data_IF_085560707512
#
_entry.id   IF_085560707512
#
_cell.length_a   1.000
_cell.length_b   1.000
_cell.length_c   1.000
_cell.angle_alpha   90.00
_cell.angle_beta   90.00
_cell.angle_gamma   90.00
#
_symmetry.space_group_name_H-M   'P 1'
#
loop_
_entity.id
_entity.type
_entity.pdbx_description
1 polymer ?
#
# COMPACT_ATOMS: atom_id res chain seq x y z
N UNK A 1 30.61 12.85 3.10
CA UNK A 1 31.17 12.02 1.86
C UNK A 1 29.92 11.15 1.30
N UNK A 2 29.54 11.10 -0.50
CA UNK A 2 28.51 10.31 -0.67
C UNK A 2 28.94 9.28 -0.82
N UNK A 3 27.87 8.37 -0.04
CA UNK A 3 27.95 6.88 -0.07
C UNK A 3 26.91 6.41 -1.13
N UNK A 4 27.59 5.05 -2.44
CA UNK A 4 27.47 4.43 -3.10
C UNK A 4 26.74 3.13 -2.32
N UNK A 5 25.07 2.47 -2.78
CA UNK A 5 25.36 1.17 -2.96
C UNK A 5 25.41 0.56 -3.75
N UNK A 6 25.84 -0.39 -3.43
CA UNK A 6 25.69 -1.72 -4.82
C UNK A 6 24.99 -2.81 -5.37
N UNK A 7 23.82 -2.75 -4.43
CA UNK A 7 22.82 -3.47 -5.01
C UNK A 7 22.09 -2.63 -5.77
N UNK A 8 21.55 -3.59 -6.99
CA UNK A 8 20.65 -3.24 -7.73
C UNK A 8 19.37 -2.83 -7.46
N UNK A 9 19.15 -1.85 -8.43
CA UNK A 9 17.40 -1.43 -7.99
C UNK A 9 17.04 -2.17 -9.20
N UNK A 10 15.80 -2.84 -8.56
CA UNK A 10 15.11 -3.47 -9.63
C UNK A 10 13.21 -3.66 -9.93
N UNK A 11 12.82 -3.04 -10.74
CA UNK A 11 11.44 -2.34 -10.66
C UNK A 11 10.19 -3.54 -11.29
N UNK A 12 9.78 -3.38 -10.97
CA UNK A 12 8.61 -4.41 -11.51
C UNK A 12 8.74 -5.08 -13.54
N UNK A 13 9.12 -4.08 -14.18
CA UNK A 13 9.47 -4.45 -15.71
C UNK A 13 10.71 -5.26 -15.77
N UNK A 14 11.57 -4.71 -14.66
CA UNK A 14 12.95 -5.73 -15.27
C UNK A 14 13.18 -7.00 -14.63
N UNK A 15 11.80 -7.62 -14.57
CA UNK A 15 11.93 -9.36 -13.92
C UNK A 15 10.63 -9.75 -14.54
N UNK A 16 10.59 -11.03 -14.50
CA UNK A 16 9.51 -11.98 -15.08
C UNK A 16 9.63 -13.06 -13.43
N UNK A 17 8.07 -13.39 -13.42
CA UNK A 17 8.06 -14.24 -12.38
C UNK A 17 8.06 -15.86 -12.93
N UNK A 18 8.91 -17.24 -12.74
CA UNK A 18 8.85 -18.37 -13.34
C UNK A 18 8.26 -19.26 -12.53
N UNK A 19 7.72 -20.66 -13.75
CA UNK A 19 6.99 -21.13 -12.88
C UNK A 19 8.12 -22.43 -12.19
N UNK A 20 7.76 -22.75 -11.04
CA UNK A 20 8.40 -23.71 -10.59
C UNK A 20 7.95 -24.99 -10.69
N UNK A 21 8.83 -26.28 -10.61
CA UNK A 21 7.94 -27.73 -10.74
C UNK A 21 7.08 -28.00 -9.35
N UNK A 22 5.78 -28.50 -9.55
CA UNK A 22 4.73 -28.00 -8.38
C UNK A 22 5.31 -29.23 -7.17
N UNK A 23 5.42 -29.00 -6.34
CA UNK A 23 5.84 -29.36 -5.20
C UNK A 23 4.28 -29.99 -4.90
N UNK A 24 3.17 -29.84 -5.59
CA UNK A 24 2.04 -30.47 -5.50
C UNK A 24 1.74 -31.81 -5.49
N UNK A 25 0.77 -32.27 -4.54
CA UNK A 25 0.10 -33.76 -4.43
C UNK A 25 0.59 -34.02 -6.01
N UNK A 26 1.51 -35.38 -5.97
CA UNK A 26 1.77 -36.35 -7.59
C UNK A 26 0.45 -36.82 -7.73
N UNK A 27 -0.35 -36.96 -6.56
CA UNK A 27 -1.79 -38.13 -6.87
C UNK A 27 -2.54 -37.36 -7.44
N UNK A 28 -2.65 -35.58 -7.45
CA UNK A 28 -3.66 -35.17 -7.47
C UNK A 28 -3.05 -33.97 -8.46
N UNK A 29 -2.30 -33.89 -9.76
CA UNK A 29 -1.35 -32.84 -10.50
C UNK A 29 -2.56 -31.71 -11.08
N UNK A 30 -3.83 -32.39 -11.53
CA UNK A 30 -4.79 -31.29 -11.90
C UNK A 30 -5.44 -30.30 -10.93
N UNK A 31 -5.63 -31.00 -9.44
CA UNK A 31 -6.46 -30.53 -8.45
C UNK A 31 -5.97 -29.06 -8.25
N UNK A 32 -4.52 -28.64 -8.10
CA UNK A 32 -4.32 -27.56 -7.06
C UNK A 32 -3.89 -27.15 -8.19
N UNK A 33 -3.56 -27.57 -9.44
CA UNK A 33 -3.54 -25.99 -10.61
C UNK A 33 -4.08 -25.32 -10.89
N UNK A 34 -5.13 -25.22 -10.84
CA UNK A 34 -6.95 -25.12 -10.93
C UNK A 34 -6.51 -23.87 -10.62
N UNK A 35 -6.51 -22.41 -11.16
CA UNK A 35 -6.68 -21.31 -10.73
C UNK A 35 -8.35 -20.37 -10.01
N UNK A 36 -9.23 -21.73 -10.52
CA UNK A 36 -10.51 -21.76 -9.81
C UNK A 36 -10.66 -22.19 -8.38
N UNK A 37 -9.69 -22.69 -7.67
CA UNK A 37 -9.67 -23.28 -6.13
C UNK A 37 -8.53 -22.58 -5.49
N UNK A 38 -7.91 -21.28 -5.98
CA UNK A 38 -7.24 -20.36 -5.14
C UNK A 38 -8.11 -19.86 -4.34
N UNK A 39 -8.26 -19.98 -2.83
CA UNK A 39 -9.03 -18.73 -1.89
C UNK A 39 -8.89 -17.41 -2.38
N UNK A 40 -10.00 -16.51 -2.35
CA UNK A 40 -10.09 -14.94 -2.71
C UNK A 40 -9.40 -13.93 -1.69
N UNK A 41 -8.71 -13.47 -1.49
CA UNK A 41 -7.91 -12.88 -0.55
C UNK A 41 -7.72 -11.52 -0.52
N UNK A 42 -8.97 -10.81 -1.52
CA UNK A 42 -8.84 -9.35 -1.78
C UNK A 42 -8.86 -8.42 -0.63
N UNK A 43 -9.09 -8.81 0.64
CA UNK A 43 -8.69 -7.87 1.84
C UNK A 43 -7.16 -7.61 1.88
N UNK A 44 -6.49 -8.21 1.13
CA UNK A 44 -5.20 -7.85 1.30
C UNK A 44 -4.89 -6.63 0.08
N UNK A 45 -6.12 -6.38 -1.33
CA UNK A 45 -5.89 -5.33 -1.95
C UNK A 45 -6.54 -4.19 -1.33
N UNK A 46 -5.85 -3.17 -1.78
CA UNK A 46 -6.37 -1.72 -0.77
C UNK A 46 -6.61 -0.65 -1.71
N UNK A 47 -7.71 -0.11 -1.75
CA UNK A 47 -7.62 1.24 -2.98
C UNK A 47 -7.08 2.15 -2.01
N UNK A 48 -6.19 3.16 -3.19
CA UNK A 48 -5.28 4.40 -2.36
C UNK A 48 -5.97 5.13 -2.21
N UNK A 49 -5.50 6.21 -0.84
CA UNK A 49 -6.09 7.31 -0.05
C UNK A 49 -6.02 8.19 -0.88
N UNK A 50 -6.20 8.42 -2.19
CA UNK A 50 -6.64 9.41 -3.46
C UNK A 50 -8.22 9.45 -3.35
N UNK A 51 -8.14 11.48 -3.48
CA UNK A 51 -9.32 11.98 -3.55
C UNK A 51 -9.81 11.87 -5.00
N UNK A 52 -9.14 11.82 -5.76
CA UNK A 52 -9.61 11.40 -7.48
C UNK A 52 -10.14 10.05 -7.17
N UNK A 53 -9.87 9.14 -6.49
CA UNK A 53 -10.19 8.01 -6.76
C UNK A 53 -11.38 7.72 -5.51
N UNK A 54 -11.15 7.79 -4.08
CA UNK A 54 -11.84 7.13 -3.55
C UNK A 54 -13.46 8.24 -2.61
N UNK A 55 -14.03 8.40 -3.57
CA UNK A 55 -15.69 8.53 -3.04
C UNK A 55 -16.62 7.17 -2.69
N UNK A 56 -17.69 8.28 -2.21
CA UNK A 56 -18.71 7.36 -0.97
C UNK A 56 -19.29 5.90 -1.90
N UNK A 57 -19.45 6.29 -3.52
CA UNK A 57 -19.42 4.72 -3.94
C UNK A 57 -18.79 4.13 -4.29
N UNK A 58 -17.63 4.33 -4.62
CA UNK A 58 -16.14 3.52 -4.90
C UNK A 58 -16.10 2.75 -3.35
N UNK A 59 -16.00 3.40 -2.48
CA UNK A 59 -15.87 2.91 -0.97
C UNK A 59 -16.63 2.08 -1.10
N UNK A 60 -18.08 2.02 -0.88
CA UNK A 60 -19.33 0.75 -0.75
C UNK A 60 -18.80 -0.25 -1.40
N UNK A 61 -18.57 0.57 -2.72
CA UNK A 61 -18.37 -1.19 -4.06
C UNK A 61 -17.73 -1.91 -3.31
N UNK A 62 -16.24 -1.31 -3.48
CA UNK A 62 -15.13 -2.00 -3.01
C UNK A 62 -15.02 -2.51 -1.20
N UNK A 63 -15.75 -2.11 -0.65
CA UNK A 63 -16.52 -2.51 0.70
C UNK A 63 -17.19 -4.13 0.37
N UNK A 64 -18.33 -3.98 -0.59
CA UNK A 64 -18.88 -4.83 -0.60
C UNK A 64 -18.14 -6.68 -1.52
N UNK A 65 -17.19 -6.04 -2.61
CA UNK A 65 -16.09 -6.47 -3.09
C UNK A 65 -15.10 -7.22 -2.29
N UNK A 66 -15.02 -6.61 -0.58
CA UNK A 66 -14.00 -7.31 -0.25
C UNK A 66 -12.63 -6.51 -0.29
N UNK A 67 -12.63 -6.05 -0.66
CA UNK A 67 -11.49 -4.82 -0.99
C UNK A 67 -11.06 -4.23 -0.08
N UNK A 68 -10.35 -4.01 0.75
CA UNK A 68 -9.46 -3.04 1.43
C UNK A 68 -9.81 -1.70 1.22
N UNK A 69 -9.65 -0.49 2.21
CA UNK A 69 -10.13 0.72 1.80
C UNK A 69 -9.10 1.85 2.64
N UNK A 70 -8.54 2.37 1.19
CA UNK A 70 -7.69 3.57 2.95
C UNK A 70 -9.14 5.08 2.03
N UNK A 71 -9.33 5.21 3.52
CA UNK A 71 -10.31 6.85 3.35
C UNK A 71 -8.95 7.58 3.36
N UNK A 72 -9.07 8.74 2.29
CA UNK A 72 -7.91 9.82 2.45
C UNK A 72 -8.47 10.60 3.42
N UNK A 73 -7.72 12.00 4.12
CA UNK A 73 -7.97 13.01 4.80
C UNK A 73 -8.52 14.41 4.15
N UNK A 74 -8.94 14.29 3.07
CA UNK A 74 -9.31 15.60 2.04
C UNK A 74 -10.80 15.29 1.71
N UNK A 75 -11.12 14.33 2.34
CA UNK A 75 -12.61 13.54 1.70
C UNK A 75 -13.86 14.78 2.19
N UNK A 76 -14.73 15.28 0.91
CA UNK A 76 -15.86 16.25 1.25
C UNK A 76 -16.62 15.47 1.04
N UNK A 77 -18.01 15.89 2.27
CA UNK A 77 -19.45 15.01 2.20
C UNK A 77 -19.90 16.98 1.00
N UNK A 78 -19.70 17.97 0.85
CA UNK A 78 -20.29 19.02 0.15
C UNK A 78 -19.82 18.72 -1.65
N UNK A 79 -20.53 18.91 -2.56
CA UNK A 79 -20.64 18.37 -3.53
C UNK A 79 -19.50 19.76 -4.49
N UNK A 80 -19.33 20.85 -3.45
CA UNK A 80 -18.92 22.14 -4.05
C UNK A 80 -17.59 22.40 -3.33
N UNK A 81 -16.87 21.37 -2.51
CA UNK A 81 -15.67 21.33 -1.40
C UNK A 81 -15.89 22.22 -0.36
N UNK A 82 -16.58 22.69 -0.33
CA UNK A 82 -16.62 23.93 0.98
C UNK A 82 -16.31 23.31 2.39
N UNK A 83 -16.15 22.21 2.74
CA UNK A 83 -16.03 21.82 3.69
C UNK A 83 -14.37 21.00 4.09
N UNK A 84 -13.56 21.36 2.86
CA UNK A 84 -12.22 20.98 3.16
C UNK A 84 -11.28 20.51 4.22
N UNK A 85 -10.83 19.78 4.54
CA UNK A 85 -10.85 19.21 5.91
C UNK A 85 -11.21 18.97 6.97
N UNK A 86 -12.59 19.37 6.64
CA UNK A 86 -13.24 18.70 7.43
C UNK A 86 -13.26 16.98 7.73
N UNK A 87 -13.08 16.71 9.43
CA UNK A 87 -13.31 15.09 9.34
C UNK A 87 -14.73 14.05 8.74
N UNK A 88 -15.88 15.10 8.55
CA UNK A 88 -17.37 15.08 8.26
C UNK A 88 -17.74 13.92 7.18
N UNK A 89 -16.66 14.21 6.14
CA UNK A 89 -16.93 12.73 4.73
C UNK A 89 -16.32 12.23 4.88
N UNK A 90 -15.53 11.91 6.16
CA UNK A 90 -14.67 10.65 6.14
C UNK A 90 -15.80 9.74 7.07
N UNK A 91 -16.14 10.17 8.14
CA UNK A 91 -17.32 9.86 9.30
C UNK A 91 -18.19 9.12 8.34
N UNK A 92 -18.43 10.22 7.46
CA UNK A 92 -19.90 9.69 6.68
C UNK A 92 -19.97 8.35 5.94
N UNK A 93 -18.44 8.48 5.26
CA UNK A 93 -18.16 7.19 4.41
C UNK A 93 -18.04 6.12 5.24
N UNK A 94 -16.96 6.36 6.43
CA UNK A 94 -16.79 5.39 7.13
C UNK A 94 -18.41 4.50 7.71
N UNK A 95 -19.60 6.00 8.24
CA UNK A 95 -20.65 4.80 8.80
C UNK A 95 -21.59 4.19 7.77
N UNK A 96 -21.49 4.44 6.29
CA UNK A 96 -21.90 3.76 5.10
C UNK A 96 -21.25 1.82 4.82
N UNK A 97 -20.50 1.97 5.26
CA UNK A 97 -19.93 0.63 5.18
C UNK A 97 -20.10 -0.54 6.09
N UNK A 98 -20.31 -1.13 5.37
CA UNK A 98 -20.77 -2.63 5.87
C UNK A 98 -19.79 -3.43 6.63
N UNK A 99 -18.59 -3.16 6.72
CA UNK A 99 -17.40 -4.13 7.21
C UNK A 99 -16.22 -2.76 7.25
N UNK A 100 -15.69 -2.36 8.36
CA UNK A 100 -14.82 -1.43 8.77
C UNK A 100 -13.79 -1.96 8.94
N UNK A 101 -13.64 -3.31 9.51
CA UNK A 101 -12.78 -4.14 9.91
C UNK A 101 -11.20 -4.15 8.82
N UNK A 102 -11.40 -4.04 7.69
CA UNK A 102 -9.98 -3.63 6.53
C UNK A 102 -10.37 -2.18 5.96
N UNK A 103 -10.95 -1.17 6.61
CA UNK A 103 -10.74 0.19 6.45
C UNK A 103 -9.78 0.93 7.21
N UNK A 104 -8.91 1.32 6.55
CA UNK A 104 -7.90 2.50 7.28
C UNK A 104 -8.67 3.90 6.84
N UNK A 105 -8.15 5.03 8.19
CA UNK A 105 -8.58 6.04 7.98
C UNK A 105 -7.29 6.94 7.84
N UNK A 106 -7.58 7.70 7.25
CA UNK A 106 -5.97 8.42 7.18
C UNK A 106 -5.93 9.87 8.16
N UNK A 107 -5.17 10.13 8.70
CA UNK A 107 -4.80 11.38 8.99
C UNK A 107 -3.40 12.10 9.40
N UNK A 108 -3.04 13.46 9.57
CA UNK A 108 -1.79 13.70 9.80
C UNK A 108 -1.49 13.72 11.00
N UNK A 109 0.12 13.89 11.11
CA UNK A 109 1.14 13.69 11.77
C UNK A 109 0.20 14.70 13.38
N UNK A 110 -0.43 15.43 13.51
CA UNK A 110 -0.93 16.46 14.21
C UNK A 110 -2.65 16.90 14.14
N UNK A 111 -3.11 15.96 13.40
CA UNK A 111 -4.64 16.21 13.21
C UNK A 111 -5.07 15.31 13.74
N UNK A 112 -5.22 16.09 16.09
CA UNK A 112 -5.79 15.24 16.97
C UNK A 112 -7.35 15.53 17.48
N UNK A 113 -7.54 16.51 16.93
CA UNK A 113 -9.21 16.90 16.55
C UNK A 113 -9.85 16.30 15.79
N UNK A 114 -9.33 15.77 14.72
CA UNK A 114 -9.91 14.89 13.63
C UNK A 114 -10.09 13.57 14.04
N UNK A 115 -8.75 13.14 14.87
CA UNK A 115 -8.38 11.66 15.05
C UNK A 115 -9.86 11.38 16.65
N UNK A 116 -10.11 12.36 17.37
CA UNK A 116 -11.02 12.61 18.71
C UNK A 116 -12.76 12.61 17.74
N UNK A 117 -12.57 13.15 16.57
CA UNK A 117 -14.01 13.00 15.75
C UNK A 117 -13.83 11.23 14.89
N UNK A 118 -13.44 11.01 14.64
CA UNK A 118 -12.95 9.99 13.74
C UNK A 118 -13.26 8.44 15.10
N UNK A 119 -12.72 9.21 16.13
CA UNK A 119 -12.74 7.81 17.08
C UNK A 119 -14.43 7.86 17.91
N UNK A 120 -14.84 8.78 18.16
CA UNK A 120 -16.25 8.94 18.43
C UNK A 120 -16.97 8.62 17.24
N UNK A 121 -16.51 8.46 16.00
CA UNK A 121 -17.59 7.39 15.01
C UNK A 121 -17.28 5.60 14.86
N UNK A 122 -16.37 5.43 15.79
CA UNK A 122 -15.77 4.31 15.71
C UNK A 122 -14.27 3.80 14.79
N UNK A 123 -13.80 4.50 14.70
CA UNK A 123 -12.43 4.52 13.44
C UNK A 123 -11.54 3.57 14.58
N UNK A 124 -11.12 2.43 14.42
CA UNK A 124 -10.02 1.78 15.00
C UNK A 124 -8.62 1.65 14.52
N UNK A 125 -9.23 1.35 12.81
CA UNK A 125 -7.58 1.54 11.92
C UNK A 125 -7.45 2.49 11.51
N UNK A 126 -6.01 3.17 11.55
CA UNK A 126 -5.74 4.34 11.43
C UNK A 126 -4.76 4.55 10.16
N UNK A 127 -4.18 5.45 9.36
CA UNK A 127 -3.23 5.65 8.34
C UNK A 127 -2.62 6.95 8.91
N UNK A 128 -1.57 7.01 9.02
CA UNK A 128 -0.79 8.22 9.15
C UNK A 128 -0.65 8.54 7.82
N UNK A 129 -0.91 9.28 7.41
CA UNK A 129 -0.80 9.68 5.83
C UNK A 129 0.43 10.84 5.31
N UNK A 130 1.52 9.93 5.12
CA UNK A 130 2.54 11.14 4.89
C UNK A 130 3.56 10.56 3.85
N UNK A 131 4.10 11.59 2.87
CA UNK A 131 5.02 10.90 1.68
C UNK A 131 6.49 10.77 2.40
N UNK A 132 6.75 10.92 3.42
CA UNK A 132 8.26 10.52 3.86
C UNK A 132 7.99 9.47 4.91
N UNK A 133 8.53 8.40 5.49
CA UNK A 133 8.36 7.47 6.66
C UNK A 133 9.08 7.64 7.51
N UNK A 134 10.68 8.28 6.85
CA UNK A 134 12.00 8.49 7.61
C UNK A 134 11.55 9.21 9.14
N UNK A 135 10.70 10.23 9.06
CA UNK A 135 10.03 11.09 10.31
C UNK A 135 9.86 9.82 11.25
N UNK A 136 10.35 8.79 11.39
CA UNK A 136 9.94 8.04 12.80
C UNK A 136 9.49 8.53 14.16
N UNK A 137 10.34 9.04 14.24
CA UNK A 137 9.90 9.68 15.60
C UNK A 137 9.07 10.47 15.91
N UNK A 138 8.73 11.59 14.99
CA UNK A 138 7.14 12.67 14.84
C UNK A 138 5.97 11.32 14.35
N UNK A 139 6.33 10.26 13.84
CA UNK A 139 5.57 9.20 14.06
C UNK A 139 4.82 8.80 15.07
N UNK A 140 6.06 8.01 15.72
CA UNK A 140 5.75 7.65 17.19
C UNK A 140 5.01 8.21 17.92
N UNK A 141 5.29 9.67 18.06
CA UNK A 141 4.83 10.68 19.09
C UNK A 141 3.44 10.55 18.48
N UNK A 142 3.35 10.91 17.39
CA UNK A 142 1.67 11.10 16.97
C UNK A 142 0.84 9.92 17.45
N UNK A 143 1.21 8.56 17.25
CA UNK A 143 0.60 7.59 17.50
C UNK A 143 0.51 7.11 18.75
N UNK A 144 1.88 7.67 19.76
CA UNK A 144 1.31 7.61 20.80
C UNK A 144 0.58 8.81 21.25
N UNK A 145 0.19 9.93 21.27
CA UNK A 145 -1.04 10.79 21.28
C UNK A 145 -2.07 9.67 21.06
N UNK A 146 -2.45 9.17 19.42
CA UNK A 146 -3.60 8.81 18.80
C UNK A 146 -4.20 7.69 20.55
N UNK A 147 -2.96 6.79 20.57
CA UNK A 147 -3.29 5.84 21.47
C UNK A 147 -4.00 6.36 22.75
N UNK A 148 -3.85 7.67 23.34
CA UNK A 148 -4.21 8.77 24.38
C UNK A 148 -5.99 8.86 24.27
N UNK A 149 -6.24 9.12 23.17
CA UNK A 149 -7.21 9.43 22.28
C UNK A 149 -8.78 8.65 21.89
N UNK A 150 -7.67 7.41 21.40
CA UNK A 150 -8.89 6.47 20.47
C UNK A 150 -7.97 5.01 20.57
N UNK A 151 -8.98 4.00 20.48
CA UNK A 151 -8.23 2.81 20.33
C UNK A 151 -8.04 2.67 19.17
N UNK A 152 -6.39 1.86 19.23
CA UNK A 152 -5.79 1.28 17.43
C UNK A 152 -6.09 -0.24 17.71
N UNK A 153 -6.65 -0.61 16.41
CA UNK A 153 -6.72 -2.17 16.42
C UNK A 153 -5.37 -2.69 15.42
N UNK A 154 -5.49 -1.46 14.32
CA UNK A 154 -4.53 -2.03 13.42
C UNK A 154 -3.89 -0.05 13.09
N UNK A 155 -2.40 -0.10 12.25
CA UNK A 155 -2.02 1.16 12.42
C UNK A 155 -1.28 0.80 10.84
N UNK A 156 -1.24 1.68 10.27
CA UNK A 156 -0.67 1.84 8.72
C UNK A 156 0.17 3.33 9.11
N UNK A 157 1.39 3.27 8.52
CA UNK A 157 2.59 3.98 8.27
C UNK A 157 3.02 4.35 7.34
N UNK A 158 3.91 5.17 6.79
CA UNK A 158 5.17 4.94 6.02
C UNK A 158 5.27 6.08 5.18
N UNK A 159 5.88 6.17 3.65
CA UNK A 159 6.42 5.34 2.78
C UNK A 159 7.85 5.72 3.42
N UNK A 160 8.51 3.96 3.36
CA UNK A 160 9.75 3.71 3.09
C UNK A 160 10.21 3.21 1.95
N UNK A 161 12.10 2.71 1.73
CA UNK A 161 12.18 2.21 0.86
C UNK A 161 13.66 1.32 1.13
N UNK A 162 13.52 1.02 2.40
CA UNK A 162 14.88 0.33 2.73
C UNK A 162 14.19 -0.31 4.34
N UNK A 163 15.26 -1.18 4.48
CA UNK A 163 15.02 -2.25 6.15
C UNK A 163 15.04 -1.20 6.99
N UNK A 164 16.10 -0.17 6.94
CA UNK A 164 16.67 0.37 8.28
C UNK A 164 14.97 1.72 8.44
N UNK A 165 14.10 2.06 7.58
CA UNK A 165 12.94 2.47 7.38
C UNK A 165 12.18 1.62 8.29
N UNK A 166 11.78 0.30 7.75
CA UNK A 166 11.46 -0.66 8.80
C UNK A 166 11.35 -0.82 10.24
N UNK A 167 12.99 -0.86 10.50
CA UNK A 167 13.29 -0.82 11.54
C UNK A 167 13.62 0.27 12.33
N UNK A 168 13.36 1.43 12.29
CA UNK A 168 13.10 2.37 12.79
C UNK A 168 11.71 2.81 13.33
N UNK A 169 10.39 2.36 12.24
CA UNK A 169 9.06 2.54 12.53
C UNK A 169 8.55 1.17 13.70
N UNK A 170 9.38 0.26 13.32
CA UNK A 170 9.49 -1.12 14.53
C UNK A 170 9.51 -0.94 15.97
N UNK A 171 10.58 0.11 15.63
CA UNK A 171 11.44 0.56 17.09
C UNK A 171 10.53 1.26 17.84
N UNK A 172 9.97 2.53 16.86
CA UNK A 172 8.82 3.27 17.54
C UNK A 172 7.48 2.97 18.41
N UNK A 173 7.48 1.88 17.47
CA UNK A 173 6.12 1.55 17.51
C UNK A 173 5.57 0.01 17.81
N UNK A 174 6.91 -1.13 18.52
CA UNK A 174 6.20 -2.18 18.78
C UNK A 174 5.59 -2.21 19.95
N UNK A 175 5.59 -1.44 20.57
CA UNK A 175 4.78 -0.90 21.95
C UNK A 175 3.48 -1.60 21.91
N UNK A 176 2.90 -1.13 20.43
CA UNK A 176 1.38 -1.27 20.71
C UNK A 176 0.71 -2.29 20.87
N UNK A 177 1.52 -3.42 20.23
CA UNK A 177 0.49 -5.21 20.33
C UNK A 177 -0.33 -5.20 19.25
N UNK A 178 -0.09 -4.47 18.20
CA UNK A 178 -1.05 -4.58 17.11
C UNK A 178 -0.71 -4.40 15.98
N UNK A 179 -1.37 -4.95 14.63
CA UNK A 179 -0.48 -5.21 13.97
C UNK A 179 -0.09 -3.96 12.99
N UNK A 180 1.35 -4.00 12.63
CA UNK A 180 2.14 -2.98 11.62
C UNK A 180 2.24 -2.96 10.56
N UNK A 181 1.21 -2.29 9.57
CA UNK A 181 1.44 -2.32 8.35
C UNK A 181 2.15 -1.15 7.91
N UNK A 182 3.52 -1.60 7.38
CA UNK A 182 4.48 -0.03 6.93
C UNK A 182 4.03 -0.46 5.36
N UNK A 183 3.95 0.67 4.66
CA UNK A 183 3.83 1.14 3.61
C UNK A 183 5.56 1.11 2.51
N UNK A 184 5.55 0.24 1.63
CA UNK A 184 6.52 0.49 1.23
C UNK A 184 7.03 0.58 -0.22
N UNK A 185 7.43 1.92 -0.58
CA UNK A 185 7.53 2.44 -1.79
C UNK A 185 7.62 3.85 -1.91
N UNK A 186 8.92 4.55 -2.50
CA UNK A 186 8.45 5.70 -2.51
C UNK A 186 8.95 6.23 -3.82
N UNK A 187 8.35 7.45 -4.47
CA UNK A 187 8.25 7.96 -5.82
C UNK A 187 7.80 7.10 -7.37
N UNK A 188 7.02 5.77 -6.79
CA UNK A 188 6.78 4.42 -7.31
C UNK A 188 5.51 4.80 -8.21
N UNK A 189 4.86 5.69 -7.63
CA UNK A 189 3.14 5.87 -8.46
C UNK A 189 3.41 6.78 -9.85
N UNK A 190 2.49 6.45 -10.65
CA UNK A 190 2.50 7.18 -11.65
C UNK A 190 2.55 8.37 -11.48
N UNK A 191 1.10 9.45 -10.32
CA UNK A 191 0.95 10.68 -10.22
C UNK A 191 2.17 11.20 -9.59
N UNK A 192 3.21 10.51 -9.22
CA UNK A 192 4.40 11.17 -8.24
C UNK A 192 5.45 11.73 -8.93
N UNK A 193 5.77 12.96 -8.81
CA UNK A 193 6.82 13.75 -9.32
C UNK A 193 8.50 13.39 -8.57
N UNK A 194 8.42 12.66 -7.45
CA UNK A 194 9.11 13.01 -6.63
C UNK A 194 10.55 12.27 -6.98
N UNK A 195 10.05 11.36 -7.96
CA UNK A 195 12.03 11.32 -8.36
C UNK A 195 11.88 12.47 -9.67
N UNK A 196 11.69 12.87 -10.14
CA UNK A 196 12.18 13.87 -10.80
C UNK A 196 12.18 15.21 -10.21
N UNK A 197 11.61 15.67 -9.08
CA UNK A 197 11.79 16.66 -8.41
C UNK A 197 12.76 16.78 -7.06
N UNK A 198 13.06 15.28 -6.85
CA UNK A 198 13.92 15.55 -5.72
C UNK A 198 15.49 14.49 -6.07
N UNK A 199 14.96 13.59 -6.56
CA UNK A 199 16.40 12.52 -6.81
C UNK A 199 15.57 10.94 -6.24
N UNK A 200 14.92 11.44 -5.89
CA UNK A 200 14.58 9.97 -4.93
C UNK A 200 13.76 8.62 -5.23
N UNK A 201 14.46 7.82 -5.71
CA UNK A 201 13.92 6.76 -6.70
C UNK A 201 14.21 5.50 -6.37
N UNK A 202 13.77 4.14 -6.09
CA UNK A 202 14.46 3.16 -5.77
C UNK A 202 13.61 1.74 -6.86
N UNK A 203 13.93 1.05 -7.25
CA UNK A 203 13.29 -0.39 -7.96
C UNK A 203 12.40 -1.44 -6.70
N UNK A 204 11.04 -0.96 -6.75
CA UNK A 204 9.96 -1.57 -6.15
C UNK A 204 10.09 -3.00 -5.87
N UNK A 205 10.48 -4.31 -6.39
CA UNK A 205 11.05 -5.25 -6.56
C UNK A 205 11.82 -4.88 -5.35
N UNK A 206 13.23 -4.45 -5.75
CA UNK A 206 13.88 -4.66 -4.36
C UNK A 206 13.59 -3.57 -2.74
N UNK A 207 13.17 -2.57 -3.40
CA UNK A 207 12.37 -2.34 -2.02
C UNK A 207 11.42 -3.68 -1.10
N UNK A 208 10.90 -3.74 -1.98
CA UNK A 208 9.74 -4.48 -1.30
C UNK A 208 10.59 -6.26 -0.78
N UNK A 209 11.41 -6.40 -1.18
CA UNK A 209 12.40 -8.01 -0.57
C UNK A 209 13.31 -7.77 0.21
N UNK A 210 13.71 -6.63 0.44
CA UNK A 210 14.78 -5.93 1.74
C UNK A 210 13.79 -5.59 3.15
N UNK A 211 12.49 -4.96 2.67
CA UNK A 211 11.49 -4.36 3.65
C UNK A 211 11.05 -6.01 4.10
N UNK A 212 10.58 -6.92 3.57
CA UNK A 212 10.26 -7.92 3.87
C UNK A 212 10.84 -9.12 4.43
N UNK A 213 12.34 -8.91 3.50
CA UNK A 213 13.56 -9.82 4.86
C UNK A 213 13.25 -9.55 5.83
N UNK A 214 13.54 -7.84 6.58
CA UNK A 214 13.41 -7.40 7.62
C UNK A 214 12.15 -7.62 8.81
N UNK A 215 11.13 -7.71 7.94
CA UNK A 215 9.95 -8.14 8.49
C UNK A 215 9.46 -9.58 9.08
N UNK A 216 10.84 -10.65 8.15
CA UNK A 216 10.24 -11.87 8.84
C UNK A 216 11.02 -12.11 9.75
N UNK A 217 12.57 -11.18 9.65
CA UNK A 217 13.58 -11.76 10.61
C UNK A 217 13.34 -10.99 11.96
N UNK A 218 12.34 -10.11 11.77
CA UNK A 218 11.83 -9.37 13.32
C UNK A 218 10.75 -10.55 14.08
N UNK A 219 9.79 -11.41 13.43
CA UNK A 219 9.25 -12.17 13.27
C UNK A 219 9.57 -13.42 13.92
N UNK A 220 10.30 -13.85 13.82
CA UNK A 220 11.20 -15.18 14.00
C UNK A 220 11.80 -15.38 14.83
N UNK A 221 11.87 -16.56 16.09
CA UNK A 221 12.61 -16.46 17.53
C UNK A 221 13.93 -16.94 17.01
N UNK A 222 14.30 -16.92 15.84
CA UNK A 222 15.84 -17.33 15.91
C UNK A 222 16.54 -16.03 15.07
N UNK A 223 16.23 -14.93 15.20
CA UNK A 223 16.90 -13.77 15.33
C UNK A 223 18.23 -13.94 16.01
N UNK A 224 19.24 -13.32 14.46
CA UNK A 224 20.76 -13.59 14.86
C UNK A 224 21.02 -12.85 15.47
N UNK A 225 20.57 -11.50 16.39
CA UNK A 225 20.52 -10.60 17.09
C UNK A 225 21.03 -10.20 18.17
N UNK A 226 22.31 -9.64 18.97
CA UNK A 226 22.38 -9.98 20.04
C UNK A 226 21.00 -9.80 21.18
N UNK A 227 20.63 -11.12 21.67
CA UNK A 227 19.50 -11.09 22.76
C UNK A 227 19.59 -11.08 24.23
N UNK A 228 20.93 -9.93 24.29
CA UNK A 228 21.36 -9.63 25.17
C UNK A 228 20.76 -8.11 25.48
N UNK A 229 20.46 -7.81 23.81
CA UNK A 229 19.74 -6.05 23.80
C UNK A 229 18.17 -6.19 24.11
N UNK A 230 17.33 -6.07 25.52
CA UNK A 230 16.21 -5.74 25.76
C UNK A 230 15.23 -5.91 24.92
N UNK A 231 15.35 -4.42 24.10
CA UNK A 231 14.62 -3.80 22.91
C UNK A 231 14.77 -4.66 21.79
N UNK A 232 15.63 -5.72 21.41
CA UNK A 232 15.48 -6.15 19.89
C UNK A 232 14.52 -7.73 20.37
N UNK A 233 14.16 -7.70 21.63
CA UNK A 233 13.30 -8.82 22.43
C UNK A 233 12.03 -8.67 21.90
N UNK A 234 12.00 -7.13 22.63
CA UNK A 234 10.64 -6.81 22.29
C UNK A 234 10.28 -6.69 20.92
N UNK A 235 10.93 -6.38 20.32
CA UNK A 235 10.45 -5.84 18.51
C UNK A 235 10.18 -7.29 18.18
N UNK A 236 10.94 -8.60 18.29
CA UNK A 236 10.49 -9.59 17.80
C UNK A 236 9.73 -10.01 17.91
N UNK A 237 8.63 -9.67 18.89
CA UNK A 237 7.07 -10.31 18.80
C UNK A 237 6.01 -8.91 18.00
N UNK A 238 6.63 -8.51 17.00
CA UNK A 238 5.74 -7.27 16.71
C UNK A 238 5.18 -8.16 15.45
N UNK A 239 4.10 -7.99 14.93
CA UNK A 239 3.15 -7.91 14.03
C UNK A 239 2.96 -7.43 13.00
N UNK A 240 4.58 -7.38 12.09
CA UNK A 240 5.04 -6.28 11.25
C UNK A 240 4.33 -6.89 9.55
N UNK A 241 3.56 -5.78 8.80
CA UNK A 241 2.90 -6.19 7.47
C UNK A 241 3.54 -5.20 6.46
N UNK A 242 4.18 -5.87 5.42
CA UNK A 242 4.63 -4.85 4.08
C UNK A 242 3.81 -4.77 2.97
N UNK A 243 3.29 -3.68 3.02
CA UNK A 243 2.45 -3.01 2.10
C UNK A 243 2.88 -2.45 0.98
N UNK A 244 3.01 -3.12 -0.43
CA UNK A 244 3.48 -2.40 -1.31
C UNK A 244 2.84 -1.49 -2.16
N UNK A 245 3.21 -0.36 -2.22
CA UNK A 245 2.31 0.91 -2.32
C UNK A 245 3.03 2.20 -3.79
N UNK A 246 2.74 2.11 -4.88
CA UNK A 246 2.88 2.44 -5.59
C UNK A 246 3.28 1.84 -7.34
N UNK A 247 3.31 1.73 -8.20
CA UNK A 247 3.80 1.31 -9.55
C UNK A 247 2.94 0.43 -10.01
N UNK A 248 2.34 -0.62 -9.05
CA UNK A 248 1.30 -1.72 -9.51
C UNK A 248 0.37 -1.09 -10.22
N UNK A 249 0.02 -1.72 -11.97
CA UNK A 249 -0.72 -1.00 -12.56
C UNK A 249 -1.81 -2.01 -13.53
N UNK A 250 -1.42 -3.45 -13.03
CA UNK A 250 -1.92 -4.53 -13.57
C UNK A 250 -1.34 -5.31 -12.62
N UNK A 251 -2.25 -6.86 -12.89
CA UNK A 251 -2.29 -8.06 -11.77
C UNK A 251 -1.07 -8.71 -12.15
N UNK A 252 -0.22 -8.71 -13.31
CA UNK A 252 1.40 -9.59 -13.46
C UNK A 252 1.97 -8.51 -11.98
N UNK A 253 2.05 -7.26 -12.20
CA UNK A 253 2.99 -6.39 -10.94
C UNK A 253 2.27 -6.66 -9.67
N UNK A 254 0.32 -6.89 -9.23
CA UNK A 254 0.08 -7.34 -8.31
C UNK A 254 0.83 -8.48 -7.86
N UNK A 255 1.30 -9.56 -8.71
CA UNK A 255 1.95 -11.07 -8.04
C UNK A 255 3.21 -10.98 -8.18
N UNK A 256 4.02 -9.66 -8.64
CA UNK A 256 5.71 -9.89 -8.37
C UNK A 256 5.43 -9.24 -7.33
N UNK A 257 4.64 -8.16 -6.43
CA UNK A 257 4.74 -7.37 -5.19
C UNK A 257 4.43 -8.93 -4.22
N UNK A 258 3.35 -8.88 -4.18
CA UNK A 258 3.30 -10.49 -3.58
C UNK A 258 3.86 -11.87 -3.88
N UNK A 259 4.37 -11.95 -4.48
CA UNK A 259 5.81 -12.77 -4.85
C UNK A 259 7.12 -12.08 -4.39
N UNK A 260 6.99 -11.11 -3.91
CA UNK A 260 8.63 -10.70 -3.50
C UNK A 260 8.61 -10.29 -2.06
N UNK A 261 6.99 -10.35 -1.18
CA UNK A 261 7.54 -10.78 0.11
C UNK A 261 5.87 -9.54 0.60
N UNK A 262 5.83 -9.19 -0.14
CA UNK A 262 4.22 -7.58 0.05
C UNK A 262 3.11 -8.68 0.53
N UNK A 263 2.86 -8.26 1.86
CA UNK A 263 1.68 -8.77 2.90
C UNK A 263 -0.03 -8.20 2.13
N UNK A 264 0.07 -7.05 1.34
CA UNK A 264 -0.59 -6.32 0.93
C UNK A 264 -0.44 -5.55 0.10
N UNK A 265 -0.97 -4.80 -1.13
CA UNK A 265 -1.20 -4.32 -1.76
C UNK A 265 -1.96 -2.99 -2.12
N UNK A 266 -1.07 -1.97 -2.53
CA UNK A 266 -2.28 -0.42 -2.32
C UNK A 266 -2.01 0.26 -3.87
N UNK A 267 -3.01 0.21 -4.53
CA UNK A 267 -3.97 0.70 -5.83
C UNK A 267 -4.00 1.69 -5.81
N UNK A 268 -3.60 2.24 -6.56
CA UNK A 268 -3.93 4.20 -7.13
C UNK A 268 -4.63 4.03 -8.75
N UNK A 269 -3.86 4.32 -9.65
CA UNK A 269 -3.99 4.36 -10.85
C UNK A 269 -4.90 3.24 -11.84
N UNK A 270 -4.88 2.21 -11.17
CA UNK A 270 -5.63 0.92 -11.86
C UNK A 270 -7.21 0.99 -11.58
N UNK A 271 -7.27 1.47 -10.08
CA UNK A 271 -8.58 1.80 -9.97
C UNK A 271 -9.19 2.91 -10.05
N UNK A 272 -8.45 4.05 -10.34
CA UNK A 272 -8.52 5.23 -11.35
C UNK A 272 -9.80 4.70 -12.23
N UNK A 273 -9.71 3.50 -12.72
CA UNK A 273 -10.41 3.56 -14.23
C UNK A 273 -11.75 3.20 -13.71
N UNK A 274 -12.13 2.71 -12.49
CA UNK A 274 -13.46 2.24 -11.86
C UNK A 274 -14.74 3.30 -12.29
N UNK A 275 -15.70 2.73 -12.68
CA UNK A 275 -16.67 3.68 -13.44
C UNK A 275 -16.83 4.64 -11.40
N UNK A 276 -17.02 3.69 -10.82
CA UNK A 276 -17.41 4.59 -9.28
C UNK A 276 -16.25 5.29 -8.95
N UNK A 277 -15.32 5.38 -9.26
CA UNK A 277 -13.96 6.48 -9.02
C UNK A 277 -14.31 7.82 -9.07
N UNK A 278 -14.68 8.53 -7.75
CA UNK A 278 -14.33 10.47 -7.88
C UNK A 278 -14.36 10.69 -9.02
N UNK A 279 -13.39 10.75 -9.62
CA UNK A 279 -13.34 11.60 -10.51
C UNK A 279 -14.22 11.17 -12.03
N UNK A 280 -14.45 10.11 -11.96
CA UNK A 280 -15.03 9.39 -13.36
C UNK A 280 -16.89 9.61 -12.99
N UNK A 281 -17.42 9.79 -11.64
CA UNK A 281 -18.54 10.02 -11.44
C UNK A 281 -18.87 11.44 -11.33
N UNK A 282 -17.80 12.51 -10.55
CA UNK A 282 -18.49 13.72 -10.65
C UNK A 282 -16.61 14.95 -11.19
N UNK A 283 -16.25 14.33 -11.68
CA UNK A 283 -14.76 14.99 -12.31
C UNK A 283 -14.68 14.71 -13.90
N UNK A 284 -13.67 14.68 -14.03
CA UNK A 284 -13.66 15.24 -15.68
C UNK A 284 -12.94 14.10 -16.41
N UNK A 285 -12.70 12.80 -15.56
CA UNK A 285 -11.69 11.94 -15.89
C UNK A 285 -10.20 11.94 -15.79
N UNK A 286 -9.79 12.72 -15.02
CA UNK A 286 -8.39 12.83 -14.86
C UNK A 286 -8.30 12.67 -12.76
N UNK A 287 -7.08 12.16 -12.70
CA UNK A 287 -6.42 11.39 -11.76
C UNK A 287 -5.49 12.22 -10.90
N UNK A 288 -5.07 12.17 -9.76
CA UNK A 288 -3.62 13.20 -9.40
C UNK A 288 -3.73 12.53 -8.06
N UNK A 289 -1.97 13.23 -8.08
CA UNK A 289 -1.37 12.88 -6.54
C UNK A 289 -2.04 13.49 -5.23
N UNK A 290 -1.71 12.92 -4.29
CA UNK A 290 -1.82 13.81 -3.06
C UNK A 290 -1.06 14.90 -2.90
N UNK A 291 0.25 15.13 -3.55
CA UNK A 291 1.45 16.27 -3.32
C UNK A 291 1.04 17.42 -4.98
N UNK A 292 0.04 17.20 -5.47
CA UNK A 292 -0.17 17.69 -6.79
C UNK A 292 -0.47 19.21 -6.34
N UNK A 293 -0.56 20.42 -7.28
CA UNK A 293 -0.88 21.53 -6.89
C UNK A 293 -2.50 21.25 -7.34
N UNK A 294 -3.16 20.53 -7.61
CA UNK A 294 -4.93 20.83 -7.92
C UNK A 294 -5.07 20.24 -7.03
N UNK A 295 -4.38 19.23 -5.93
CA UNK A 295 -4.71 18.76 -4.76
C UNK A 295 -4.35 20.34 -3.30
N UNK A 296 -3.02 20.85 -3.73
CA UNK A 296 -3.03 22.00 -2.65
C UNK A 296 -3.68 23.48 -2.83
N UNK A 297 -4.30 23.37 -4.22
CA UNK A 297 -5.19 24.33 -4.52
C UNK A 297 -6.53 24.11 -3.78
N UNK A 298 -7.19 22.90 -4.17
CA UNK A 298 -8.43 22.23 -3.59
C UNK A 298 -8.44 22.22 -1.82
N UNK A 299 -7.57 21.76 -1.68
CA UNK A 299 -7.15 21.99 0.13
C UNK A 299 -6.68 23.16 0.54
N UNK A 300 -6.27 24.23 0.06
CA UNK A 300 -5.56 25.39 0.33
C UNK A 300 -6.88 26.98 -0.33
N UNK A 301 -6.79 26.90 -1.18
CA UNK A 301 -7.12 27.37 -1.97
C UNK A 301 -5.93 28.20 -2.76
N UNK A 302 -4.51 27.47 -2.37
CA UNK A 302 -3.75 28.58 -2.90
C UNK A 302 -2.56 27.17 -3.47
N UNK A 303 -2.14 27.76 -4.80
CA UNK A 303 -1.27 26.74 -5.45
C UNK A 303 0.73 26.54 -4.60
N UNK A 304 0.84 25.67 -4.14
CA UNK A 304 2.33 25.78 -3.67
C UNK A 304 3.37 26.22 -5.17
N UNK A 305 4.47 26.64 -4.28
CA UNK A 305 5.40 26.82 -4.81
C UNK A 305 6.30 25.63 -5.99
N UNK A 306 5.99 24.75 -5.25
CA UNK A 306 6.59 23.18 -5.58
C UNK A 306 5.59 22.17 -5.56
N UNK A 307 5.43 21.54 -6.52
CA UNK A 307 4.41 20.29 -6.32
C UNK A 307 5.43 19.24 -6.80
N UNK A 308 5.04 18.18 -6.38
CA UNK A 308 5.70 17.10 -6.28
C UNK A 308 4.42 15.61 -6.77
N UNK A 309 3.68 16.32 -6.94
CA UNK A 309 2.26 15.32 -7.93
C UNK A 309 2.36 15.96 -9.00
N UNK A 310 2.10 15.14 -9.49
CA UNK A 310 1.63 15.07 -11.27
C UNK A 310 0.01 15.15 -11.57
N UNK A 311 -0.65 15.20 -12.92
CA UNK A 311 -1.88 15.51 -12.67
C UNK A 311 -1.94 13.76 -14.48
N UNK A 312 -2.82 12.96 -14.61
CA UNK A 312 -3.50 12.50 -15.56
C UNK A 312 -4.83 12.41 -15.93
N UNK A 313 -4.58 12.47 -17.35
CA UNK A 313 -5.94 11.41 -18.02
C UNK A 313 -6.08 10.35 -17.48
N UNK A 314 -7.20 9.95 -17.55
CA UNK A 314 -7.40 8.35 -17.75
C UNK A 314 -7.48 7.79 -19.13
N UNK A 315 -6.45 7.38 -19.48
CA UNK A 315 -6.62 7.17 -21.26
C UNK A 315 -7.22 5.49 -21.36
N UNK A 316 -6.95 4.95 -20.27
CA UNK A 316 -7.19 3.15 -20.41
C UNK A 316 -9.11 3.09 -20.20
N UNK A 317 -9.33 2.29 -20.72
CA UNK A 317 -11.18 2.21 -20.36
C UNK A 317 -11.91 2.21 -19.19
N UNK A 318 -12.93 2.88 -18.91
CA UNK A 318 -13.62 2.88 -17.45
C UNK A 318 -14.46 1.96 -17.38
N UNK A 319 -14.03 0.94 -16.48
CA UNK A 319 -15.11 -0.48 -16.15
C UNK A 319 -15.42 0.07 -14.58
N UNK A 320 -17.03 -1.01 -14.82
CA UNK A 320 -17.28 -1.38 -13.24
C UNK A 320 -16.03 -1.88 -12.68
N UNK A 321 -16.61 -1.34 -11.05
CA UNK A 321 -15.18 -1.73 -10.63
C UNK A 321 -15.12 -3.47 -9.95
N UNK A 322 -16.30 -4.02 -10.32
CA UNK A 322 -16.51 -5.34 -10.04
C UNK A 322 -15.47 -6.11 -11.49
N UNK A 323 -15.79 -5.20 -12.55
CA UNK A 323 -15.13 -5.76 -13.53
C UNK A 323 -13.44 -6.06 -13.01
N UNK A 324 -12.80 -4.80 -13.44
CA UNK A 324 -11.72 -4.60 -12.68
C UNK A 324 -11.15 -5.42 -11.63
N UNK A 325 -12.00 -5.55 -10.38
CA UNK A 325 -11.53 -6.90 -9.24
C UNK A 325 -11.12 -8.16 -9.96
N UNK A 326 -12.65 -8.86 -10.63
CA UNK A 326 -12.70 -9.64 -11.05
C UNK A 326 -11.34 -9.88 -12.42
N UNK A 327 -10.89 -9.19 -13.12
CA UNK A 327 -10.09 -9.38 -13.88
C UNK A 327 -8.01 -8.76 -12.91
N UNK A 328 -8.14 -8.92 -11.81
CA UNK A 328 -7.16 -8.81 -11.20
C UNK A 328 -6.91 -9.56 -9.95
N UNK A 329 -7.88 -10.27 -9.53
CA UNK A 329 -7.94 -11.37 -8.91
C UNK A 329 -7.28 -12.59 -10.01
N UNK A 330 -8.36 -12.97 -11.54
CA UNK A 330 -7.94 -13.96 -12.00
C UNK A 330 -6.57 -13.83 -12.84
N UNK A 331 -6.00 -12.65 -12.42
CA UNK A 331 -4.56 -12.47 -13.27
C UNK A 331 -3.59 -13.46 -11.53
N UNK A 332 -3.57 -12.90 -10.66
CA UNK A 332 -3.27 -12.91 -9.06
C UNK A 332 -3.05 -14.37 -8.98
N UNK A 333 -4.71 -14.88 -9.22
CA UNK A 333 -4.53 -16.61 -8.81
C UNK A 333 -3.97 -17.50 -10.14
N UNK A 334 -4.06 -17.10 -11.09
CA UNK A 334 -3.26 -17.86 -12.37
C UNK A 334 -1.82 -17.85 -11.60
N UNK A 335 -0.90 -16.39 -11.51
CA UNK A 335 0.18 -16.22 -11.20
C UNK A 335 0.72 -17.33 -9.47
N UNK A 336 -0.05 -17.17 -8.58
CA UNK A 336 -0.30 -18.30 -8.05
C UNK A 336 -0.41 -19.72 -8.32
N UNK A 337 -1.13 -20.21 -9.23
CA UNK A 337 -1.65 -21.13 -9.60
C UNK A 337 -0.48 -22.17 -10.32
N UNK A 338 0.52 -21.09 -11.29
CA UNK A 338 1.77 -21.04 -12.23
C UNK A 338 3.02 -21.15 -11.38
N UNK A 339 2.81 -20.57 -9.97
CA UNK A 339 4.06 -20.89 -9.18
C UNK A 339 4.18 -21.89 -8.69
N UNK A 340 2.88 -22.82 -8.28
CA UNK A 340 2.72 -24.10 -7.74
C UNK A 340 2.29 -24.24 -6.36
N UNK A 341 1.23 -23.05 -6.22
CA UNK A 341 0.61 -22.57 -4.38
C UNK A 341 -0.43 -22.91 -4.44
N UNK A 342 -1.17 -23.18 -3.56
CA UNK A 342 -2.81 -23.30 -3.39
C UNK A 342 -3.23 -22.56 -2.95
N UNK A 343 -2.81 -21.10 -2.29
CA UNK A 343 -3.38 -20.06 -1.61
C UNK A 343 -2.01 -18.65 -1.77
N UNK A 344 -2.67 -17.65 -1.89
CA UNK A 344 -2.05 -16.29 -1.99
C UNK A 344 -1.23 -16.39 -1.23
N UNK A 345 -1.47 -16.41 0.52
CA UNK A 345 -0.66 -16.73 1.29
C UNK A 345 0.31 -17.65 1.46
N UNK A 346 0.40 -18.64 0.79
CA UNK A 346 1.91 -19.37 0.58
C UNK A 346 2.38 -18.83 -0.53
N UNK A 347 2.03 -18.17 -1.92
CA UNK A 347 2.84 -17.50 -2.69
C UNK A 347 3.77 -16.07 -2.16
N UNK A 348 3.27 -15.57 -1.00
CA UNK A 348 4.09 -14.59 -0.57
C UNK A 348 5.23 -14.77 -0.47
N UNK A 349 6.51 -13.95 -0.50
CA UNK A 349 7.62 -14.67 -0.49
C UNK A 349 8.37 -15.35 -1.01
N UNK A 350 7.12 -16.24 -2.09
CA UNK A 350 8.01 -17.62 -2.45
C UNK A 350 7.84 -16.98 -4.32
N UNK A 351 7.76 -16.08 -4.56
CA UNK A 351 8.00 -15.42 -5.82
C UNK A 351 9.24 -16.22 -6.54
N UNK A 352 9.57 -16.73 -7.86
CA UNK A 352 10.92 -17.24 -8.63
C UNK A 352 10.69 -16.15 -9.44
N UNK A 353 11.82 -15.31 -9.51
CA UNK A 353 12.07 -14.19 -10.15
C UNK A 353 13.50 -14.46 -11.09
N UNK A 354 13.14 -14.26 -12.75
CA UNK A 354 14.34 -13.36 -13.88
C UNK A 354 14.48 -12.28 -14.05
N UNK A 355 15.31 -11.84 -13.66
CA UNK A 355 16.10 -10.80 -14.52
C UNK A 355 16.20 -10.55 -15.75
N UNK A 356 15.54 -9.56 -16.72
CA UNK A 356 15.52 -9.49 -17.92
C UNK A 356 17.28 -8.98 -18.52
N UNK A 357 17.50 -9.77 -19.62
CA UNK A 357 18.48 -8.99 -20.45
C UNK A 357 18.82 -7.51 -20.44
N UNK A 358 17.71 -6.88 -20.89
CA UNK A 358 17.97 -5.51 -21.03
C UNK A 358 18.05 -4.86 -19.33
N UNK A 359 17.70 -5.52 -18.70
CA UNK A 359 17.55 -5.00 -17.46
C UNK A 359 19.20 -4.77 -16.38
N UNK A 360 20.23 -5.44 -17.51
CA UNK A 360 21.68 -5.35 -16.87
C UNK A 360 22.31 -4.54 -17.62
N UNK A 361 23.33 -4.19 -16.66
CA UNK A 361 24.15 -2.68 -17.54
C UNK A 361 24.47 -3.84 -18.40
N UNK A 362 25.19 -3.07 -19.65
CA UNK A 362 26.26 -3.41 -20.87
C UNK A 362 27.36 -4.10 -19.99
N UNK A 363 27.58 -5.28 -19.81
CA UNK A 363 28.83 -6.14 -19.63
C UNK A 363 30.37 -5.44 -20.23
N UNK A 364 30.95 -4.90 -19.39
CA UNK A 364 32.43 -4.76 -19.64
C UNK A 364 33.04 -5.18 -20.30
N UNK A 365 33.61 -5.49 -21.69
CA UNK A 365 34.13 -6.16 -22.01
C UNK A 365 35.73 -6.13 -21.83
#
# INVERSE_FOLDING_TARGET
MPVFTEKKSIYYNDVNLLSRPTMLDPENPLGALSRKKIPVELNRVYVSPMQAIVGIELAQRANELGLGVCLHRFQTHDKYHRDWGSPQGQIEIFKSLKDTSNVFVSVGLNDFERVEMLAKAGVTNWLIDMANGYMHKAIGESVRRIKNIAQIDNIMVGNVHTDLGVFNIVEELHHLKCPLYIRVGIAGGSPCATNDSTGYNRGQITEIIECADYADYCVKPECKYDFNNPILSEICDADVRIVADGGIKNSGYASKAFGAGADAIIMGGYFARAFEAETNLHGDGTYWGGASEKQQILATGKASRHSEGKEFKIEDPILPLEKLVSDLWGGISSAVSYSGYSSLTDFIYNGYFEIKENSLPPRRK
#
